data_IF_155574827437
#
_entry.id   IF_155574827437
#
_cell.length_a   1.000
_cell.length_b   1.000
_cell.length_c   1.000
_cell.angle_alpha   90.00
_cell.angle_beta   90.00
_cell.angle_gamma   90.00
#
_symmetry.space_group_name_H-M   'P 1'
#
loop_
_entity.id
_entity.type
_entity.pdbx_description
1 polymer ?
#
# COMPACT_ATOMS: atom_id res chain seq x y z
N UNK A 1 -6.64 45.38 -1.11
CA UNK A 1 -8.27 45.25 -1.08
C UNK A 1 -8.82 44.33 -2.26
N UNK A 2 -8.05 44.44 -3.49
CA UNK A 2 -8.73 43.44 -4.38
C UNK A 2 -8.55 41.50 -4.12
N UNK A 3 -7.15 41.83 -3.61
CA UNK A 3 -6.24 40.35 -3.75
C UNK A 3 -7.44 39.22 -2.14
N UNK A 4 -7.37 39.82 -1.01
CA UNK A 4 -7.99 39.59 -0.52
C UNK A 4 -9.35 39.11 0.02
N UNK A 5 -10.26 39.69 -1.31
CA UNK A 5 -11.58 39.06 -1.56
C UNK A 5 -11.13 37.91 -2.37
N UNK A 6 -10.41 37.83 -3.28
CA UNK A 6 -9.70 36.42 -3.75
C UNK A 6 -9.85 35.50 -3.21
N UNK A 7 -8.52 35.46 -1.91
CA UNK A 7 -7.99 35.10 -1.29
C UNK A 7 -9.31 34.39 -0.20
N UNK A 8 -10.30 35.03 0.45
CA UNK A 8 -11.51 34.29 0.77
C UNK A 8 -12.09 33.49 0.44
N UNK A 9 -11.96 34.03 -1.57
CA UNK A 9 -13.32 33.21 -2.19
C UNK A 9 -12.35 31.32 -1.95
N UNK A 10 -11.35 31.84 -2.18
CA UNK A 10 -10.70 30.57 -2.61
C UNK A 10 -10.41 29.20 -1.32
N UNK A 11 -10.50 30.33 -0.21
CA UNK A 11 -10.40 29.59 0.92
C UNK A 11 -11.48 28.94 1.09
N UNK A 12 -12.71 29.43 1.20
CA UNK A 12 -14.50 29.07 0.71
C UNK A 12 -14.49 27.82 0.04
N UNK A 13 -13.45 28.20 -1.23
CA UNK A 13 -14.27 27.20 -2.29
C UNK A 13 -13.29 25.84 -1.84
N UNK A 14 -12.11 26.15 -1.71
CA UNK A 14 -11.37 25.06 -0.71
C UNK A 14 -11.88 23.95 0.15
N UNK A 15 -13.03 24.49 1.28
CA UNK A 15 -13.46 24.07 2.37
C UNK A 15 -14.65 23.03 1.67
N UNK A 16 -15.54 23.96 0.49
CA UNK A 16 -16.80 23.29 0.02
C UNK A 16 -15.83 21.97 -0.74
N UNK A 17 -14.58 22.49 -1.54
CA UNK A 17 -14.49 20.68 -2.38
C UNK A 17 -13.86 19.59 -1.40
N UNK A 18 -13.18 20.20 0.16
CA UNK A 18 -12.97 18.97 1.43
C UNK A 18 -14.12 18.60 1.34
N UNK A 19 -15.51 19.39 1.83
CA UNK A 19 -16.53 18.80 1.95
C UNK A 19 -17.09 17.55 1.19
N UNK A 20 -16.78 18.15 -0.13
CA UNK A 20 -17.46 17.30 -1.07
C UNK A 20 -16.29 15.81 -1.39
N UNK A 21 -15.01 16.08 -1.25
CA UNK A 21 -14.25 15.08 -1.14
C UNK A 21 -14.45 13.76 -0.29
N UNK A 22 -14.89 14.11 1.35
CA UNK A 22 -15.38 13.33 2.47
C UNK A 22 -16.57 12.65 2.04
N UNK A 23 -17.09 12.74 0.88
CA UNK A 23 -18.79 12.15 0.56
C UNK A 23 -18.40 11.64 -0.74
N UNK A 24 -17.69 11.71 -1.81
CA UNK A 24 -17.60 11.62 -2.98
C UNK A 24 -15.83 11.89 -3.40
N UNK A 25 -15.25 10.49 -3.23
CA UNK A 25 -13.53 10.25 -2.96
C UNK A 25 -12.85 10.80 -4.56
N UNK A 26 -14.19 11.15 -5.60
CA UNK A 26 -13.76 11.63 -6.97
C UNK A 26 -13.15 12.87 -7.58
N UNK A 27 -12.41 13.21 -7.80
CA UNK A 27 -11.88 14.50 -7.66
C UNK A 27 -12.62 14.95 -8.70
N UNK A 28 -12.71 14.58 -9.96
CA UNK A 28 -13.40 15.23 -11.12
C UNK A 28 -15.05 15.60 -10.79
N UNK A 29 -15.53 14.63 -9.84
CA UNK A 29 -16.75 14.49 -9.82
C UNK A 29 -17.07 15.80 -8.26
N UNK A 30 -16.21 16.03 -7.78
CA UNK A 30 -16.40 16.74 -6.84
C UNK A 30 -16.01 18.34 -7.07
N UNK A 31 -14.69 18.89 -7.67
CA UNK A 31 -14.74 19.54 -8.76
C UNK A 31 -15.87 20.21 -9.53
N UNK A 32 -16.71 19.23 -10.25
CA UNK A 32 -17.96 19.21 -11.36
C UNK A 32 -19.08 19.90 -10.09
N UNK A 33 -19.41 19.20 -9.33
CA UNK A 33 -20.31 19.74 -8.29
C UNK A 33 -20.04 20.92 -7.60
N UNK A 34 -18.82 22.07 -7.31
CA UNK A 34 -18.71 23.13 -6.74
C UNK A 34 -18.52 23.50 -8.01
N UNK A 35 -18.48 23.89 -9.17
CA UNK A 35 -18.09 24.52 -10.40
C UNK A 35 -16.57 25.38 -10.25
N UNK A 36 -15.51 24.06 -9.57
CA UNK A 36 -14.47 24.70 -9.77
C UNK A 36 -13.05 23.63 -11.19
N UNK A 37 -12.87 24.09 -11.64
CA UNK A 37 -11.68 23.52 -12.94
C UNK A 37 -11.10 22.43 -12.16
N UNK A 38 -10.33 21.16 -12.47
CA UNK A 38 -9.77 20.49 -11.78
C UNK A 38 -8.35 20.77 -11.66
N UNK A 39 -8.01 21.51 -13.16
CA UNK A 39 -6.76 22.09 -12.92
C UNK A 39 -6.57 23.02 -11.81
N UNK A 40 -7.56 23.78 -11.22
CA UNK A 40 -7.48 24.76 -9.86
C UNK A 40 -7.18 23.90 -8.95
N UNK A 41 -7.70 22.44 -8.71
CA UNK A 41 -7.51 22.02 -7.30
C UNK A 41 -5.78 21.12 -7.61
N UNK A 42 -5.35 20.96 -8.43
CA UNK A 42 -3.73 20.69 -8.40
C UNK A 42 -3.28 21.56 -8.16
N UNK A 43 -3.54 22.71 -8.83
CA UNK A 43 -2.85 23.99 -8.54
C UNK A 43 -2.78 24.30 -7.09
N UNK A 44 -3.80 24.14 -6.26
CA UNK A 44 -4.04 24.96 -5.11
C UNK A 44 -3.25 23.59 -4.39
N UNK A 45 -3.06 22.44 -4.72
CA UNK A 45 -2.11 21.18 -4.08
C UNK A 45 -0.77 21.68 -3.80
N UNK A 46 -0.01 22.18 -5.22
CA UNK A 46 1.30 22.39 -5.35
C UNK A 46 1.39 23.87 -4.68
N UNK A 47 0.70 24.47 -4.72
CA UNK A 47 0.88 25.99 -3.72
C UNK A 47 0.75 25.93 -2.24
N UNK A 48 0.27 24.69 -1.88
CA UNK A 48 -0.46 25.01 -0.49
C UNK A 48 -0.72 23.31 0.13
N UNK A 49 0.49 23.04 0.92
CA UNK A 49 0.64 21.73 1.31
C UNK A 49 0.13 21.38 2.24
N UNK A 50 -0.64 22.28 3.10
CA UNK A 50 -1.46 21.93 3.97
C UNK A 50 -3.15 21.61 3.42
N UNK A 51 -2.89 22.31 2.57
CA UNK A 51 -4.79 22.04 1.37
C UNK A 51 -4.27 20.80 1.27
N UNK A 52 -3.10 20.07 0.50
CA UNK A 52 -2.66 19.07 0.15
C UNK A 52 -3.26 18.02 1.33
N UNK A 53 -2.08 18.20 2.12
CA UNK A 53 -2.84 17.22 3.33
C UNK A 53 -4.02 17.11 3.69
N UNK A 54 -5.17 18.08 3.74
CA UNK A 54 -6.34 17.72 4.24
C UNK A 54 -6.52 17.26 2.64
N UNK A 55 -6.61 17.57 2.09
CA UNK A 55 -7.08 16.72 0.69
C UNK A 55 -7.18 15.37 0.44
N UNK A 56 -5.89 14.62 1.25
CA UNK A 56 -5.40 13.36 0.98
C UNK A 56 -6.42 12.77 1.64
N UNK A 57 -6.44 13.22 3.87
CA UNK A 57 -7.61 13.16 4.76
C UNK A 57 -8.86 12.61 4.40
N UNK A 58 -9.36 14.07 3.64
CA UNK A 58 -10.41 14.40 2.67
C UNK A 58 -11.25 12.99 1.90
N UNK A 59 -10.08 12.59 0.97
CA UNK A 59 -10.30 11.44 -0.02
C UNK A 59 -10.63 10.20 0.98
N UNK A 60 -9.14 10.08 1.55
CA UNK A 60 -9.52 8.84 2.52
C UNK A 60 -10.84 8.53 3.32
N UNK A 61 -11.13 9.64 3.97
CA UNK A 61 -12.73 9.55 4.83
C UNK A 61 -13.45 8.90 3.76
N UNK A 62 -14.04 9.59 2.44
CA UNK A 62 -14.33 9.57 1.40
C UNK A 62 -14.63 8.45 0.86
N UNK A 63 -13.20 7.58 0.94
CA UNK A 63 -13.25 5.89 0.43
C UNK A 63 -13.45 5.06 1.64
N UNK A 64 -13.07 5.18 2.72
CA UNK A 64 -14.28 4.62 4.12
C UNK A 64 -15.68 4.89 3.82
N UNK A 65 -16.38 5.60 3.49
CA UNK A 65 -17.50 5.87 3.43
C UNK A 65 -18.23 4.66 2.53
N UNK A 66 -17.26 5.15 0.95
CA UNK A 66 -18.07 4.26 -0.10
C UNK A 66 -17.55 2.74 0.44
N UNK A 67 -16.60 2.34 0.94
CA UNK A 67 -16.37 0.66 1.59
C UNK A 67 -17.55 0.39 2.23
N UNK A 68 -18.35 1.26 3.47
CA UNK A 68 -19.39 0.90 3.67
C UNK A 68 -20.37 0.31 3.42
N UNK A 69 -20.62 1.69 2.26
CA UNK A 69 -21.91 1.40 1.52
C UNK A 69 -21.31 0.43 1.17
N UNK A 70 -20.95 -0.02 0.22
CA UNK A 70 -20.35 -0.73 -0.40
C UNK A 70 -20.23 -2.43 -0.32
N UNK A 71 -20.30 -2.62 1.36
CA UNK A 71 -20.10 -3.46 2.26
C UNK A 71 -21.89 -4.00 2.07
N UNK A 72 -22.33 -2.95 2.54
CA UNK A 72 -23.69 -2.99 2.46
C UNK A 72 -24.30 -3.14 1.15
N UNK A 73 -24.32 -2.79 0.25
CA UNK A 73 -24.95 -3.23 -1.07
C UNK A 73 -24.10 -4.57 -1.67
N UNK A 74 -23.01 -4.99 -1.29
CA UNK A 74 -22.57 -6.72 -1.63
C UNK A 74 -23.49 -7.59 -0.48
N UNK A 75 -23.83 -7.24 0.90
CA UNK A 75 -25.02 -7.64 1.40
C UNK A 75 -26.38 -8.12 1.08
N UNK A 76 -26.76 -6.56 0.19
CA UNK A 76 -27.92 -6.55 0.11
C UNK A 76 -28.28 -7.49 -1.08
N UNK A 77 -26.89 -7.52 -2.30
CA UNK A 77 -26.91 -8.70 -3.36
C UNK A 77 -26.40 -10.32 -3.30
N UNK A 78 -26.14 -10.42 -1.99
CA UNK A 78 -26.43 -11.63 -1.39
C UNK A 78 -27.63 -11.92 -1.17
N UNK A 79 -28.31 -11.44 -0.58
CA UNK A 79 -29.72 -11.65 0.42
C UNK A 79 -30.49 -11.75 -1.53
N UNK A 80 -30.53 -11.08 -2.35
CA UNK A 80 -30.99 -11.02 -3.47
C UNK A 80 -30.07 -12.49 -4.52
N UNK A 81 -29.76 -13.56 -4.22
CA UNK A 81 -28.73 -14.49 -4.57
C UNK A 81 -28.37 -14.25 -5.61
N UNK A 82 -27.69 -12.89 -5.52
CA UNK A 82 -26.46 -12.88 -6.98
C UNK A 82 -25.04 -13.62 -6.66
N UNK A 83 -24.90 -14.83 -8.22
CA UNK A 83 -24.18 -15.69 -7.66
C UNK A 83 -22.55 -14.96 -7.82
N UNK A 84 -22.32 -13.92 -8.26
CA UNK A 84 -21.41 -13.13 -8.63
C UNK A 84 -20.92 -12.99 -7.09
N UNK A 85 -21.63 -12.07 -6.47
CA UNK A 85 -21.76 -11.72 -4.59
C UNK A 85 -21.37 -12.53 -4.01
N UNK A 86 -22.53 -13.72 -3.67
CA UNK A 86 -21.86 -14.90 -2.91
C UNK A 86 -20.74 -15.37 -3.65
N UNK A 87 -20.07 -15.37 -4.29
CA UNK A 87 -18.47 -16.00 -5.57
C UNK A 87 -18.09 -15.00 -4.41
N UNK A 88 -17.66 -13.93 -4.63
CA UNK A 88 -16.69 -12.74 -3.95
C UNK A 88 -16.87 -12.83 -2.45
N UNK A 89 -17.17 -13.09 -1.96
CA UNK A 89 -17.70 -13.13 -0.52
C UNK A 89 -17.33 -13.96 -0.02
N UNK A 90 -17.34 -15.37 -0.65
CA UNK A 90 -16.80 -16.61 -0.03
C UNK A 90 -15.42 -17.10 -0.24
N UNK A 91 -15.37 -16.56 -1.88
CA UNK A 91 -13.42 -16.20 -2.01
C UNK A 91 -12.91 -15.81 -1.02
N UNK A 92 -13.41 -14.55 -0.28
CA UNK A 92 -12.28 -13.80 0.60
C UNK A 92 -12.70 -14.26 2.20
N UNK A 93 -13.83 -14.98 2.46
CA UNK A 93 -14.53 -15.14 3.97
C UNK A 93 -13.61 -16.72 4.57
N UNK A 94 -14.04 -17.47 3.12
CA UNK A 94 -13.77 -19.23 3.60
C UNK A 94 -12.64 -19.94 2.87
N UNK A 95 -11.94 -20.41 4.00
CA UNK A 95 -10.76 -20.78 3.28
C UNK A 95 -10.82 -21.60 2.30
N UNK A 96 -11.61 -22.60 2.67
CA UNK A 96 -11.94 -23.82 1.35
C UNK A 96 -12.40 -23.26 0.33
N UNK A 97 -12.55 -22.13 0.08
CA UNK A 97 -13.08 -21.17 -1.26
C UNK A 97 -12.11 -20.06 -1.73
N UNK A 98 -11.14 -20.35 -0.53
CA UNK A 98 -10.08 -18.95 -1.14
C UNK A 98 -9.07 -19.65 -2.43
N UNK A 99 -8.19 -18.54 -2.83
CA UNK A 99 -7.74 -19.26 -4.47
C UNK A 99 -6.29 -19.28 -3.45
N UNK A 100 -6.40 -20.60 -3.66
CA UNK A 100 -4.91 -21.37 -3.31
C UNK A 100 -3.77 -21.18 -4.21
N UNK A 101 -3.23 -19.60 -3.87
CA UNK A 101 -2.03 -19.71 -4.63
C UNK A 101 -0.88 -21.28 -4.80
N UNK A 102 -0.80 -21.97 -5.55
CA UNK A 102 0.05 -22.82 -6.06
C UNK A 102 1.53 -22.09 -6.21
N UNK A 103 2.19 -21.51 -5.03
CA UNK A 103 3.45 -21.33 -5.48
C UNK A 103 4.29 -22.24 -6.23
N UNK A 104 4.45 -22.61 -7.33
CA UNK A 104 5.49 -23.45 -7.94
C UNK A 104 6.85 -22.88 -7.59
N UNK A 105 7.68 -22.85 -6.53
CA UNK A 105 8.79 -22.01 -6.75
C UNK A 105 9.83 -22.98 -7.54
N UNK A 106 10.25 -22.92 -8.42
CA UNK A 106 11.67 -23.65 -8.60
C UNK A 106 12.51 -23.01 -7.80
N UNK A 107 12.90 -23.89 -6.99
CA UNK A 107 13.77 -23.57 -6.10
C UNK A 107 15.23 -24.26 -6.86
N UNK A 108 15.58 -22.88 -7.47
CA UNK A 108 16.90 -23.68 -8.27
C UNK A 108 17.96 -23.25 -6.74
N UNK A 109 17.66 -24.36 -6.78
CA UNK A 109 19.41 -24.40 -5.75
C UNK A 109 20.45 -24.29 -6.90
N UNK A 110 20.83 -23.25 -7.01
CA UNK A 110 22.61 -23.48 -7.92
C UNK A 110 23.22 -23.63 -6.57
N UNK A 111 23.29 -24.73 -6.40
CA UNK A 111 24.55 -25.51 -5.52
C UNK A 111 26.00 -25.70 -6.70
N UNK A 112 25.97 -24.59 -7.07
CA UNK A 112 27.43 -24.25 -7.98
C UNK A 112 28.03 -23.52 -7.01
N UNK A 113 29.08 -24.03 -5.95
CA UNK A 113 29.74 -23.12 -4.70
C UNK A 113 30.84 -22.40 -5.91
N UNK A 114 30.44 -20.86 -6.01
CA UNK A 114 32.13 -20.35 -7.01
C UNK A 114 32.82 -20.50 -6.73
N UNK A 115 34.21 -20.40 -7.41
CA UNK A 115 35.59 -20.70 -7.11
C UNK A 115 36.06 -20.28 -6.06
N UNK A 116 35.50 -18.88 -5.67
CA UNK A 116 35.89 -17.72 -4.60
C UNK A 116 35.47 -18.62 -3.11
N UNK A 117 33.96 -19.14 -3.71
CA UNK A 117 33.48 -19.17 -2.01
C UNK A 117 34.12 -21.52 -1.47
N UNK A 118 34.71 -21.84 -2.41
CA UNK A 118 35.18 -22.94 -2.29
C UNK A 118 36.86 -22.74 -1.19
N UNK A 119 37.52 -21.70 -1.85
CA UNK A 119 38.46 -20.86 -1.18
C UNK A 119 38.37 -20.23 0.26
N UNK A 120 37.19 -19.56 0.56
CA UNK A 120 36.78 -18.87 1.84
C UNK A 120 36.45 -20.37 2.44
N UNK A 121 35.82 -21.35 1.99
CA UNK A 121 35.73 -22.50 2.84
C UNK A 121 36.76 -23.19 3.14
N UNK A 122 37.98 -23.18 2.10
CA UNK A 122 39.14 -24.19 2.34
C UNK A 122 39.96 -23.07 3.38
N UNK A 123 40.18 -22.06 3.32
CA UNK A 123 40.71 -21.25 4.57
C UNK A 123 40.39 -21.15 5.65
N UNK A 124 38.77 -20.96 5.77
CA UNK A 124 38.34 -20.87 7.20
C UNK A 124 38.07 -22.55 7.67
N UNK A 125 38.37 -23.98 7.17
CA UNK A 125 38.75 -25.29 7.34
C UNK A 125 40.07 -25.42 7.89
N UNK A 126 40.94 -24.70 6.50
CA UNK A 126 42.52 -24.66 7.43
C UNK A 126 42.69 -24.35 8.86
N UNK A 127 42.02 -23.14 8.91
CA UNK A 127 42.08 -22.45 10.09
C UNK A 127 41.76 -22.85 11.45
N UNK A 128 40.53 -23.64 11.34
CA UNK A 128 40.32 -24.46 12.47
C UNK A 128 41.10 -26.02 12.85
N UNK A 129 42.01 -26.16 11.63
CA UNK A 129 42.72 -26.97 11.76
C UNK A 129 44.06 -27.19 12.43
N UNK A 130 44.72 -25.97 11.95
CA UNK A 130 45.59 -25.17 13.08
C UNK A 130 45.34 -24.98 14.31
N UNK A 131 43.91 -24.37 14.58
CA UNK A 131 44.28 -23.73 16.30
C UNK A 131 43.30 -24.95 16.60
N UNK A 132 43.15 -26.65 16.39
CA UNK A 132 43.30 -27.73 17.23
C UNK A 132 44.29 -28.37 17.16
N UNK A 133 45.27 -28.64 16.59
CA UNK A 133 47.11 -28.43 16.60
C UNK A 133 47.63 -27.66 17.68
N UNK A 134 47.32 -26.56 17.75
CA UNK A 134 47.78 -25.88 18.80
C UNK A 134 47.53 -25.94 20.04
N UNK A 135 46.31 -26.37 20.11
CA UNK A 135 45.24 -26.60 21.35
C UNK A 135 46.30 -27.99 22.04
N UNK A 136 46.58 -29.05 21.59
CA UNK A 136 47.44 -30.03 21.52
C UNK A 136 49.06 -30.10 22.42
N UNK A 137 49.73 -29.12 21.36
CA UNK A 137 50.80 -28.78 21.94
C UNK A 137 51.87 -27.85 23.14
N UNK A 138 50.81 -27.25 23.03
CA UNK A 138 50.54 -26.25 24.74
C UNK A 138 49.88 -26.88 25.69
N UNK A 139 49.85 -28.04 26.08
CA UNK A 139 49.16 -28.98 27.04
C UNK A 139 49.92 -30.12 27.63
N UNK A 140 51.38 -29.78 26.78
CA UNK A 140 52.59 -30.98 27.59
C UNK A 140 53.78 -30.37 27.87
N UNK A 141 53.71 -29.39 28.54
CA UNK A 141 54.56 -28.36 28.83
C UNK A 141 54.41 -28.08 30.50
#
# INVERSE_FOLDING_TARGET
>A
MKNETVEKRQEAEKKLLLEQLRRTPIIKVACEKINIGHSTYYRWRKEDEGFSLEADEAISAGEQLINDLSESQLVSLIKDKNFPAINLWLRQHHPKYSNRLEVTARIKSDDVMTPEQEKIVREALGLVGEQASDKQSNAQS
#
